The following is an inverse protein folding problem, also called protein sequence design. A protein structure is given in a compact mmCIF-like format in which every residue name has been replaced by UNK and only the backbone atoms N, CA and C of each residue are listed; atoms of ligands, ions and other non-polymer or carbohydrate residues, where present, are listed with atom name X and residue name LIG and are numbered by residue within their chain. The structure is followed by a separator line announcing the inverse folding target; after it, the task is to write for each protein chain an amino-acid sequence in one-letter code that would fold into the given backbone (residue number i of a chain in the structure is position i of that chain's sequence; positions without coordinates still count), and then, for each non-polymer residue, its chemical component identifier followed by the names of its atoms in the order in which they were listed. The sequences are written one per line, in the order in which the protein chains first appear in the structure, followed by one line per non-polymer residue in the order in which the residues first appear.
data_IF_729532783407
#
_entry.id   IF_729532783407
#
_cell.length_a   1.000
_cell.length_b   1.000
_cell.length_c   1.000
_cell.angle_alpha   90.00
_cell.angle_beta   90.00
_cell.angle_gamma   90.00
#
_symmetry.space_group_name_H-M   'P 1'
#
loop_
_entity.id
_entity.type
_entity.pdbx_description
1 polymer ?
#
# COMPACT_ATOMS: atom_id res chain seq x y z
N UNK A 1 26.12 5.25 -20.61
CA UNK A 1 24.87 5.54 -20.57
C UNK A 1 24.35 6.50 -20.35
N UNK A 2 23.44 6.69 -21.11
CA UNK A 2 22.97 8.06 -21.30
C UNK A 2 22.62 8.69 -19.86
N UNK A 3 22.26 9.76 -19.52
CA UNK A 3 21.49 10.55 -18.41
C UNK A 3 20.84 11.63 -19.00
N UNK A 4 19.87 10.84 -20.16
CA UNK A 4 18.79 11.83 -20.24
C UNK A 4 18.36 12.31 -18.91
N UNK A 5 18.31 13.36 -18.64
CA UNK A 5 17.15 14.20 -17.66
C UNK A 5 15.73 13.98 -17.43
N UNK A 6 15.20 13.72 -16.79
CA UNK A 6 14.12 13.17 -16.47
C UNK A 6 12.97 13.69 -17.31
N UNK A 7 13.41 15.74 -17.18
CA UNK A 7 12.96 16.61 -18.00
C UNK A 7 12.93 16.56 -19.18
N UNK A 8 14.15 16.08 -19.71
CA UNK A 8 14.36 15.87 -21.24
C UNK A 8 13.21 14.93 -21.43
N UNK A 9 13.03 13.84 -20.78
CA UNK A 9 12.42 12.59 -21.24
C UNK A 9 10.74 13.35 -21.57
N UNK A 10 10.33 13.82 -20.02
CA UNK A 10 9.05 14.39 -20.40
C UNK A 10 8.49 14.97 -20.96
N UNK A 11 9.98 15.98 -21.40
CA UNK A 11 9.53 16.93 -22.64
C UNK A 11 9.39 16.08 -24.39
N UNK A 12 10.33 15.36 -24.73
CA UNK A 12 10.43 14.43 -25.52
C UNK A 12 8.91 13.33 -25.62
N UNK A 13 8.03 12.73 -24.28
CA UNK A 13 6.66 12.35 -24.34
C UNK A 13 6.16 13.11 -24.17
N UNK A 14 5.77 14.38 -23.88
CA UNK A 14 5.04 15.63 -24.24
C UNK A 14 5.21 16.54 -25.89
N UNK A 15 5.94 15.57 -26.77
CA UNK A 15 6.01 16.10 -28.10
C UNK A 15 5.86 15.28 -29.03
N UNK A 16 5.22 14.08 -28.06
CA UNK A 16 5.23 12.81 -28.96
C UNK A 16 6.71 11.87 -29.64
N UNK A 17 7.45 12.23 -28.83
CA UNK A 17 8.72 11.85 -29.52
C UNK A 17 9.08 10.33 -29.57
N UNK A 18 8.74 9.79 -30.72
CA UNK A 18 8.46 8.47 -30.59
C UNK A 18 10.17 7.57 -30.53
N UNK A 19 10.95 8.09 -30.38
CA UNK A 19 12.29 7.46 -30.07
C UNK A 19 12.92 7.65 -28.54
N UNK A 20 12.57 8.85 -28.03
CA UNK A 20 12.19 8.84 -26.24
C UNK A 20 11.60 7.85 -25.81
N UNK A 21 10.09 7.46 -26.10
CA UNK A 21 8.98 6.78 -25.96
C UNK A 21 9.77 5.32 -25.79
N UNK A 22 10.40 4.95 -27.29
CA UNK A 22 11.36 3.44 -27.08
C UNK A 22 12.34 3.13 -26.19
N UNK A 23 13.01 4.31 -25.79
CA UNK A 23 14.08 4.13 -25.39
C UNK A 23 13.62 4.10 -24.03
N UNK A 24 12.32 4.61 -23.24
CA UNK A 24 11.64 4.69 -21.80
C UNK A 24 11.46 3.41 -21.92
N UNK A 25 10.39 3.20 -22.61
CA UNK A 25 9.89 1.40 -22.79
C UNK A 25 10.34 0.09 -22.67
N UNK A 26 12.10 0.35 -23.72
CA UNK A 26 13.08 -0.89 -23.28
C UNK A 26 13.57 -0.76 -21.99
N UNK A 27 13.68 0.11 -20.94
CA UNK A 27 14.52 0.57 -19.98
C UNK A 27 13.58 0.28 -18.99
N UNK A 28 12.07 -0.03 -18.85
CA UNK A 28 11.05 -0.43 -18.04
C UNK A 28 10.07 -1.98 -18.59
N UNK A 29 9.75 -2.16 -19.84
CA UNK A 29 9.18 -2.98 -19.69
C UNK A 29 9.27 -4.01 -19.41
N UNK A 30 10.81 -4.87 -19.00
CA UNK A 30 10.83 -5.81 -18.51
C UNK A 30 10.79 -6.25 -17.20
N UNK A 31 10.83 -4.74 -16.23
CA UNK A 31 10.84 -4.77 -14.69
C UNK A 31 8.56 -4.18 -14.49
N UNK A 32 8.05 -3.21 -15.44
CA UNK A 32 7.31 -3.71 -15.44
C UNK A 32 5.79 -4.89 -15.37
N UNK A 33 6.37 -5.48 -16.69
CA UNK A 33 6.05 -7.29 -16.86
C UNK A 33 6.36 -8.14 -15.49
N UNK A 34 7.62 -8.26 -14.54
CA UNK A 34 7.69 -8.93 -13.59
C UNK A 34 6.90 -8.50 -12.25
N UNK A 35 6.61 -7.01 -12.07
CA UNK A 35 5.76 -6.47 -11.23
C UNK A 35 4.54 -6.95 -11.67
N UNK A 36 3.88 -6.96 -12.79
CA UNK A 36 2.06 -7.14 -13.43
C UNK A 36 2.04 -8.63 -13.30
N UNK A 37 3.07 -9.46 -13.02
CA UNK A 37 3.15 -10.94 -13.27
C UNK A 37 2.63 -11.69 -11.42
N UNK A 38 2.95 -10.61 -10.83
CA UNK A 38 2.68 -10.60 -9.09
C UNK A 38 1.11 -10.46 -9.05
N UNK A 39 0.66 -9.39 -10.01
CA UNK A 39 -1.10 -9.77 -9.69
C UNK A 39 -1.76 -10.06 -10.79
N UNK A 40 -1.63 -11.31 -12.18
CA UNK A 40 -2.15 -11.48 -13.06
C UNK A 40 -2.44 -12.89 -12.38
N UNK A 41 -3.57 -13.11 -13.81
CA UNK A 41 -3.87 -14.64 -13.69
C UNK A 41 -2.83 -15.46 -14.62
N UNK A 42 -2.22 -14.83 -15.50
CA UNK A 42 -1.35 -15.75 -16.65
C UNK A 42 -0.24 -14.41 -17.11
N UNK A 43 0.53 -14.96 -17.66
CA UNK A 43 1.89 -14.03 -18.65
C UNK A 43 0.83 -13.10 -19.64
N UNK A 44 -0.04 -13.18 -20.18
CA UNK A 44 -0.89 -12.87 -20.84
C UNK A 44 -1.41 -11.84 -20.45
N UNK A 45 -2.11 -11.69 -19.50
CA UNK A 45 -3.01 -10.66 -18.46
C UNK A 45 -2.00 -9.72 -18.01
N UNK A 46 -0.84 -10.01 -17.59
CA UNK A 46 0.40 -9.49 -17.03
C UNK A 46 0.99 -8.62 -18.34
N UNK A 47 1.17 -8.93 -19.50
CA UNK A 47 1.40 -8.43 -20.30
C UNK A 47 0.27 -7.52 -21.39
N UNK A 48 -0.91 -7.53 -20.87
CA UNK A 48 -2.34 -6.59 -21.19
C UNK A 48 -2.24 -5.53 -20.32
N UNK A 49 -2.27 -5.61 -18.97
CA UNK A 49 -2.01 -4.58 -17.68
C UNK A 49 -0.26 -3.60 -17.92
N UNK A 50 0.69 -3.89 -18.83
CA UNK A 50 1.36 -3.55 -18.98
C UNK A 50 1.15 -2.96 -19.86
N UNK A 51 0.73 -2.86 -21.41
CA UNK A 51 0.06 -2.13 -22.26
C UNK A 51 -0.44 -1.32 -22.12
N UNK A 52 -1.66 -1.72 -20.91
CA UNK A 52 -2.50 -0.46 -21.09
C UNK A 52 -1.84 0.78 -20.23
N UNK A 53 -0.98 -0.05 -19.24
CA UNK A 53 -0.10 1.34 -18.44
C UNK A 53 0.78 2.03 -19.10
N UNK A 54 0.98 1.75 -20.47
CA UNK A 54 1.91 2.75 -21.15
C UNK A 54 0.82 3.45 -21.95
N UNK A 55 -0.48 3.04 -22.65
CA UNK A 55 -1.38 3.88 -22.97
C UNK A 55 -2.06 5.03 -21.74
N UNK A 56 -1.79 4.77 -20.95
CA UNK A 56 -1.97 5.29 -19.45
C UNK A 56 -0.86 6.38 -19.54
N UNK A 57 0.03 6.01 -19.23
CA UNK A 57 1.37 7.16 -19.64
C UNK A 57 1.36 8.05 -20.50
N UNK A 58 1.13 7.50 -22.02
CA UNK A 58 1.21 8.87 -22.77
C UNK A 58 -0.05 9.33 -22.77
N UNK A 59 -1.24 9.17 -22.65
CA UNK A 59 -2.35 9.90 -22.33
C UNK A 59 -2.21 10.83 -21.25
N UNK A 60 -1.83 10.60 -19.92
CA UNK A 60 -1.35 10.72 -18.89
C UNK A 60 0.07 11.91 -18.77
N UNK A 61 0.96 12.13 -19.38
CA UNK A 61 1.96 13.01 -19.88
C UNK A 61 2.07 14.41 -19.28
N UNK A 62 0.71 14.66 -20.45
CA UNK A 62 0.64 16.28 -20.13
C UNK A 62 0.10 16.68 -18.72
N UNK A 63 -0.52 15.90 -18.24
CA UNK A 63 -0.96 16.36 -16.89
C UNK A 63 0.23 15.87 -15.38
N UNK A 64 1.12 15.46 -15.89
CA UNK A 64 2.08 14.77 -14.93
C UNK A 64 3.05 15.98 -14.39
N UNK A 65 2.76 16.48 -13.29
CA UNK A 65 3.01 17.99 -12.56
C UNK A 65 4.47 17.98 -12.02
N UNK A 66 5.26 16.34 -12.20
CA UNK A 66 6.59 16.24 -11.61
C UNK A 66 6.67 16.34 -10.18
N UNK A 67 5.64 15.96 -9.52
CA UNK A 67 5.39 16.16 -8.01
C UNK A 67 6.28 14.92 -7.78
N UNK A 68 6.66 13.82 -7.98
CA UNK A 68 7.55 12.63 -7.94
C UNK A 68 8.27 12.30 -9.11
N UNK A 69 9.29 11.41 -9.02
CA UNK A 69 10.18 11.01 -10.63
C UNK A 69 9.27 10.14 -10.91
N UNK A 70 9.70 10.29 -12.23
CA UNK A 70 9.10 9.66 -13.61
C UNK A 70 8.30 8.38 -13.37
N UNK A 71 9.52 7.46 -13.13
CA UNK A 71 9.62 6.02 -12.81
C UNK A 71 8.55 5.84 -11.50
N UNK A 72 8.28 6.16 -10.57
CA UNK A 72 7.62 5.85 -9.60
C UNK A 72 5.79 6.37 -10.13
N UNK A 73 5.81 7.36 -10.75
CA UNK A 73 4.10 7.91 -11.46
C UNK A 73 3.93 6.64 -12.57
N UNK A 74 4.90 5.64 -12.70
CA UNK A 74 4.52 4.91 -14.09
C UNK A 74 4.51 3.36 -13.05
N UNK A 75 5.06 3.60 -12.45
CA UNK A 75 4.92 2.64 -11.26
C UNK A 75 3.35 2.23 -10.71
N UNK A 76 3.37 3.38 -9.92
CA UNK A 76 2.01 4.07 -9.68
C UNK A 76 0.60 3.65 -10.34
N UNK A 77 0.38 4.08 -11.65
CA UNK A 77 -0.52 3.85 -12.68
C UNK A 77 -0.21 2.26 -12.75
N UNK A 78 0.71 1.36 -12.88
CA UNK A 78 0.86 0.04 -12.96
C UNK A 78 0.27 -0.43 -11.47
N UNK A 79 0.77 -0.81 -10.66
CA UNK A 79 0.11 -1.29 -9.39
C UNK A 79 -1.64 -0.86 -9.34
N UNK A 80 -1.73 0.44 -9.88
CA UNK A 80 -3.32 0.97 -9.44
C UNK A 80 -4.11 0.08 -10.27
N UNK A 81 -4.19 -0.39 -11.61
CA UNK A 81 -4.43 -1.16 -12.73
C UNK A 81 -4.22 -2.13 -12.13
N UNK A 82 -2.88 -2.83 -11.81
CA UNK A 82 -3.04 -4.45 -11.19
C UNK A 82 -4.01 -4.70 -10.35
N UNK A 83 -3.68 -3.84 -9.12
CA UNK A 83 -5.40 -4.28 -8.20
C UNK A 83 -5.99 -4.24 -8.65
N UNK A 84 -6.43 -3.18 -9.20
CA UNK A 84 -8.09 -3.20 -10.05
C UNK A 84 -8.40 -4.49 -10.66
N UNK A 85 -7.57 -5.28 -11.47
CA UNK A 85 -7.66 -6.41 -12.38
C UNK A 85 -7.47 -7.53 -11.23
N UNK A 86 -6.56 -7.21 -10.25
CA UNK A 86 -6.62 -8.50 -9.32
C UNK A 86 -8.13 -8.73 -8.23
N UNK A 87 -8.26 -7.43 -7.60
CA UNK A 87 -10.07 -7.15 -6.94
C UNK A 87 -10.90 -8.01 -8.05
N UNK A 88 -11.33 -7.42 -9.80
CA UNK A 88 -12.38 -7.93 -10.77
C UNK A 88 -12.39 -9.74 -10.80
N UNK A 89 -10.85 -10.61 -10.25
CA UNK A 89 -10.55 -11.56 -10.49
C UNK A 89 -10.69 -12.44 -9.40
N UNK A 90 -10.75 -11.67 -8.10
CA UNK A 90 -10.93 -12.09 -6.51
C UNK A 90 -9.92 -12.59 -6.04
N UNK A 91 -8.32 -12.53 -6.48
CA UNK A 91 -7.43 -12.17 -6.03
C UNK A 91 -6.73 -11.63 -5.33
N UNK A 92 -7.18 -10.21 -5.25
CA UNK A 92 -6.59 -9.12 -4.46
C UNK A 92 -6.55 -9.30 -3.14
N UNK A 93 -7.13 -10.36 -2.18
CA UNK A 93 -6.96 -11.45 -0.97
C UNK A 93 -5.44 -11.78 -0.87
N UNK A 94 -4.76 -12.63 -2.53
CA UNK A 94 -3.47 -13.30 -1.71
C UNK A 94 -2.25 -12.67 -2.44
N UNK A 95 -2.30 -11.08 -2.88
CA UNK A 95 -1.76 -10.32 -3.13
C UNK A 95 -0.97 -9.49 -1.73
N UNK A 96 -1.88 -8.80 -1.18
CA UNK A 96 -2.23 -8.21 0.18
C UNK A 96 -1.26 -9.20 0.75
N UNK A 97 -1.81 -10.07 1.04
CA UNK A 97 -1.07 -11.57 1.90
C UNK A 97 0.48 -11.96 1.43
N UNK A 98 1.01 -11.77 0.31
CA UNK A 98 2.60 -11.84 0.12
C UNK A 98 3.41 -10.62 0.16
N UNK A 99 2.69 -9.78 0.43
CA UNK A 99 3.49 -8.25 0.90
C UNK A 99 3.24 -8.10 2.58
N UNK A 100 2.03 -8.59 2.88
CA UNK A 100 1.50 -8.97 4.62
C UNK A 100 2.30 -10.41 5.05
N UNK A 101 2.78 -11.20 4.42
CA UNK A 101 3.28 -12.59 4.83
C UNK A 101 4.65 -12.34 5.46
N UNK A 102 5.54 -11.22 5.13
CA UNK A 102 6.25 -10.26 5.84
C UNK A 102 5.77 -10.24 7.33
N UNK A 103 4.27 -9.68 7.42
CA UNK A 103 4.42 -8.91 8.48
C UNK A 103 3.45 -9.88 9.34
N UNK A 104 2.47 -11.33 8.93
CA UNK A 104 1.84 -12.36 9.02
C UNK A 104 2.92 -13.63 9.66
N UNK A 105 4.33 -13.10 9.20
CA UNK A 105 5.34 -13.96 10.10
C UNK A 105 5.01 -13.01 11.94
N UNK A 106 4.51 -14.12 12.76
CA UNK A 106 4.55 -13.83 14.22
C UNK A 106 5.25 -13.53 14.72
N UNK A 107 7.08 -12.84 13.79
CA UNK A 107 7.98 -12.75 14.92
C UNK A 107 8.57 -11.34 14.34
N UNK A 108 8.65 -10.50 15.28
CA UNK A 108 8.92 -9.17 15.20
C UNK A 108 9.98 -8.40 14.00
N UNK A 109 9.46 -6.97 13.31
CA UNK A 109 10.02 -6.96 12.22
C UNK A 109 11.70 -6.71 12.26
N UNK A 110 12.25 -6.54 14.44
CA UNK A 110 13.08 -5.83 15.05
C UNK A 110 12.74 -7.06 15.87
N UNK A 111 14.35 -7.58 16.10
CA UNK A 111 14.58 -8.20 17.85
C UNK A 111 13.94 -7.31 18.78
N UNK A 112 13.45 -7.92 19.66
CA UNK A 112 13.08 -7.14 20.45
C UNK A 112 13.91 -6.28 21.52
N UNK A 113 15.49 -7.44 21.70
CA UNK A 113 16.11 -6.86 22.19
C UNK A 113 17.15 -5.72 21.75
N UNK A 114 16.26 -4.69 21.33
CA UNK A 114 17.12 -3.55 20.31
C UNK A 114 17.09 -2.28 21.03
N UNK A 115 16.34 -1.89 22.50
CA UNK A 115 16.69 -0.40 22.89
C UNK A 115 17.47 -0.46 24.12
N UNK A 116 18.90 -0.63 24.32
CA UNK A 116 19.71 -0.81 25.52
C UNK A 116 20.09 0.51 25.63
N UNK A 117 20.21 0.90 27.72
CA UNK A 117 21.26 1.07 27.64
C UNK A 117 21.39 0.20 28.44
N UNK A 118 22.93 -0.16 28.68
CA UNK A 118 23.20 -1.64 29.10
C UNK A 118 22.97 -1.64 30.93
N UNK A 119 22.82 -0.80 31.84
CA UNK A 119 23.15 -0.73 33.30
C UNK A 119 22.11 -0.66 34.30
N UNK A 120 21.89 -1.40 35.17
CA UNK A 120 21.16 -0.90 36.38
C UNK A 120 19.54 -1.17 36.29
N UNK A 121 18.77 -1.61 35.13
CA UNK A 121 17.79 -1.91 35.58
C UNK A 121 17.93 -3.64 34.68
N UNK A 122 16.84 -4.88 35.55
CA UNK A 122 17.22 -5.75 35.34
C UNK A 122 16.79 -6.40 34.09
N UNK A 123 16.09 -5.69 32.79
CA UNK A 123 16.11 -5.13 31.51
C UNK A 123 15.94 -3.88 31.17
N UNK A 124 17.25 -3.58 30.27
CA UNK A 124 17.05 -2.14 29.40
C UNK A 124 16.41 -2.65 28.54
N UNK A 125 16.50 -2.72 26.59
CA UNK A 125 15.85 -3.46 26.17
C UNK A 125 13.96 -2.88 25.27
N UNK A 126 13.58 -2.55 26.37
CA UNK A 126 12.00 -2.70 26.48
C UNK A 126 11.47 -1.70 26.78
N UNK A 127 10.21 -1.21 26.70
CA UNK A 127 9.31 -0.34 27.37
C UNK A 127 8.83 -0.94 28.41
N UNK A 128 8.66 -0.08 29.73
CA UNK A 128 8.58 -0.01 31.45
C UNK A 128 6.93 -0.73 31.07
N UNK A 129 6.46 -0.10 30.31
CA UNK A 129 4.98 -1.14 29.78
C UNK A 129 4.68 -0.52 28.25
N UNK A 130 4.14 -1.90 27.67
CA UNK A 130 3.79 -1.90 26.68
C UNK A 130 2.28 -0.83 25.77
N UNK A 131 2.49 -0.81 25.12
CA UNK A 131 0.91 -0.13 25.06
C UNK A 131 -0.20 -1.68 24.60
N UNK A 132 -1.10 -1.06 25.94
CA UNK A 132 -2.23 -2.30 25.87
C UNK A 132 -2.99 -2.48 24.56
N UNK A 133 -3.62 -3.85 24.31
CA UNK A 133 -4.36 -3.99 22.98
C UNK A 133 -5.35 -2.60 22.50
N UNK A 134 -5.37 -2.37 21.05
CA UNK A 134 -5.90 -1.25 20.91
C UNK A 134 -7.65 -1.65 20.21
N UNK A 135 -7.90 -2.93 20.89
CA UNK A 135 -9.13 -3.63 20.94
C UNK A 135 -9.74 -2.74 22.13
N UNK A 136 -8.83 -2.89 23.03
CA UNK A 136 -9.48 -2.16 24.54
C UNK A 136 -9.74 -0.99 25.15
N UNK A 137 -9.03 0.17 23.98
CA UNK A 137 -9.53 1.32 23.95
C UNK A 137 -10.12 1.88 25.09
N UNK A 138 -9.72 3.17 26.12
CA UNK A 138 -10.49 3.74 27.10
C UNK A 138 -11.72 4.48 26.39
N UNK A 139 -11.69 4.98 25.48
CA UNK A 139 -12.80 5.27 24.62
C UNK A 139 -13.43 4.40 24.49
N UNK A 140 -13.11 3.48 23.51
CA UNK A 140 -14.70 2.13 23.11
C UNK A 140 -14.87 1.74 24.86
N UNK A 141 -14.15 1.67 25.77
CA UNK A 141 -15.06 1.09 27.16
C UNK A 141 -16.00 1.97 27.71
N UNK A 142 -15.53 3.21 27.49
CA UNK A 142 -15.93 4.50 28.14
C UNK A 142 -17.34 4.88 27.38
N UNK A 143 -17.38 4.74 25.61
CA UNK A 143 -18.59 4.34 24.65
C UNK A 143 -19.47 3.19 24.67
N UNK A 144 -19.09 2.11 25.67
CA UNK A 144 -19.80 0.87 25.96
C UNK A 144 -19.97 1.11 27.70
N UNK A 145 -19.67 1.79 28.74
CA UNK A 145 -19.99 2.03 29.71
C UNK A 145 -21.31 3.02 29.32
N UNK A 146 -21.26 3.97 28.30
CA UNK A 146 -22.29 5.61 28.06
C UNK A 146 -23.45 4.74 27.43
N UNK A 147 -23.44 3.64 26.71
CA UNK A 147 -24.36 2.72 25.76
C UNK A 147 -24.64 2.23 26.73
N UNK A 148 -24.53 0.90 27.56
CA UNK A 148 -25.41 0.44 28.99
C UNK A 148 -25.60 1.23 29.70
N UNK A 149 -25.28 2.39 30.26
CA UNK A 149 -25.90 3.45 30.83
C UNK A 149 -26.91 3.60 30.55
N UNK A 150 -27.42 4.09 29.29
CA UNK A 150 -28.22 4.64 28.43
C UNK A 150 -29.44 3.60 28.47
N UNK A 151 -29.19 2.37 28.14
CA UNK A 151 -29.49 0.94 28.15
C UNK A 151 -30.78 0.72 29.55
N UNK A 152 -29.80 0.92 30.14
CA UNK A 152 -30.15 0.75 31.96
C UNK A 152 -31.33 1.81 32.06
N UNK A 153 -30.63 2.91 31.91
CA UNK A 153 -31.78 3.87 32.19
C UNK A 153 -33.01 3.91 31.58
N UNK A 154 -33.23 3.48 30.33
CA UNK A 154 -34.17 3.48 29.40
C UNK A 154 -34.98 1.84 29.95
N UNK A 155 -34.90 1.31 30.68
CA UNK A 155 -34.70 -0.02 31.21
C UNK A 155 -35.74 -0.11 32.76
N UNK A 156 -34.95 1.22 33.48
CA UNK A 156 -35.65 1.40 34.93
C UNK A 156 -36.54 2.51 34.46
N UNK A 157 -37.16 3.18 33.39
CA UNK A 157 -37.88 3.88 32.87
C UNK A 157 -38.96 3.18 32.18
N UNK A 158 -38.74 2.11 32.20
CA UNK A 158 -39.80 1.11 31.63
C UNK A 158 -40.71 0.44 33.16
N UNK A 159 -41.95 0.51 33.11
CA UNK A 159 -43.04 0.43 34.19
C UNK A 159 -42.77 -1.10 34.03
N UNK A 160 -42.90 -1.63 35.41
CA UNK A 160 -42.66 -3.04 35.33
C UNK A 160 -44.41 -3.93 35.60
N UNK A 161 -45.09 -4.09 34.21
CA UNK A 161 -45.67 -4.36 33.76
C UNK A 161 -46.56 -4.33 32.09
N UNK A 162 -45.72 -5.50 30.93
CA UNK A 162 -46.75 -5.61 30.40
C UNK A 162 -46.29 -7.31 30.24
#
# INVERSE_FOLDING_TARGET
MLTIEDADIIQGLRRGDESVFVSLFDGYQNSLLRLALMYATDPRRAAEIVQETWLAVLKGIHRFEGRSALKTWIYSILINRAKTVAQREGRYNNLTLSLDEQAESNEPSVPVDRFHPDDDHPYPHHWLNGPSDWSELPEDKLLSDETQKVILAAIDGLSPNQ
#
